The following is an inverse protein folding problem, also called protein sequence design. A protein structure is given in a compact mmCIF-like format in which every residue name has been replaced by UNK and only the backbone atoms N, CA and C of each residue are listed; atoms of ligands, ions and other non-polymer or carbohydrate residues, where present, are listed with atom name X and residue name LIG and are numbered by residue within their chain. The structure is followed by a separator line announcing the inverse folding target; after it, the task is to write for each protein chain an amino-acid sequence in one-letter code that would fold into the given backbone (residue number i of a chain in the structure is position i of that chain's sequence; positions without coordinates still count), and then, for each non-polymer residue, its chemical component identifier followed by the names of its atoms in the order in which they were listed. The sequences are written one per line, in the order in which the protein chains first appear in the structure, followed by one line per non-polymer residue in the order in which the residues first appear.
data_IF_546678651912
#
_entry.id   IF_546678651912
#
_cell.length_a   1.000
_cell.length_b   1.000
_cell.length_c   1.000
_cell.angle_alpha   90.00
_cell.angle_beta   90.00
_cell.angle_gamma   90.00
#
_symmetry.space_group_name_H-M   'P 1'
#
loop_
_entity.id
_entity.type
_entity.pdbx_description
1 polymer ?
#
# COMPACT_ATOMS: atom_id res chain seq x y z
N UNK A 1 3.42 -0.44 -14.47
CA UNK A 1 4.62 -0.53 -13.39
C UNK A 1 5.71 -0.42 -13.92
N UNK A 2 6.73 -0.02 -13.89
CA UNK A 2 8.29 -0.08 -14.30
C UNK A 2 9.03 -0.07 -13.29
N UNK A 3 10.26 -0.64 -13.55
CA UNK A 3 11.26 -0.40 -12.90
C UNK A 3 11.65 0.33 -12.09
N UNK A 4 11.59 1.70 -12.86
CA UNK A 4 12.35 3.01 -12.42
C UNK A 4 11.26 3.63 -11.88
N UNK A 5 9.97 3.39 -11.48
CA UNK A 5 8.87 4.58 -10.78
C UNK A 5 9.05 3.77 -9.16
N UNK A 6 9.57 5.64 -9.26
CA UNK A 6 10.01 5.69 -7.66
C UNK A 6 8.75 5.13 -6.36
N UNK A 7 8.08 5.72 -6.59
CA UNK A 7 6.62 4.86 -6.14
C UNK A 7 6.46 3.80 -5.79
N UNK A 8 6.85 3.02 -6.95
CA UNK A 8 6.89 1.68 -6.59
C UNK A 8 7.92 0.87 -5.94
N UNK A 9 9.34 1.21 -6.21
CA UNK A 9 10.61 1.20 -5.30
C UNK A 9 10.24 1.55 -3.45
N UNK A 10 9.55 2.62 -3.32
CA UNK A 10 8.95 3.02 -2.03
C UNK A 10 8.15 2.17 -1.45
N UNK A 11 6.79 1.75 -2.12
CA UNK A 11 6.12 1.15 -1.49
C UNK A 11 6.22 -0.83 -1.31
N UNK A 12 7.34 -1.06 -1.94
CA UNK A 12 7.84 -2.30 -1.97
C UNK A 12 8.85 -2.52 -0.76
N UNK A 13 9.62 -1.01 -0.26
CA UNK A 13 9.98 -0.99 1.07
C UNK A 13 9.28 -0.92 2.14
N UNK A 14 7.80 -1.31 2.18
CA UNK A 14 7.18 -0.92 3.36
C UNK A 14 7.03 -2.58 3.70
N UNK A 15 7.07 -2.14 5.34
CA UNK A 15 7.49 -3.68 6.29
C UNK A 15 5.91 -4.03 6.63
N UNK A 16 6.12 -5.67 6.11
CA UNK A 16 4.99 -6.94 6.03
C UNK A 16 4.87 -7.68 7.41
N UNK A 17 4.37 -8.04 8.00
CA UNK A 17 4.32 -8.84 9.37
C UNK A 17 4.61 -10.23 8.50
N UNK A 18 5.53 -11.12 9.18
CA UNK A 18 5.92 -12.40 8.49
C UNK A 18 6.31 -13.30 9.70
N UNK A 19 6.13 -14.52 9.71
CA UNK A 19 6.22 -15.51 10.36
C UNK A 19 7.37 -16.52 9.28
N UNK A 20 8.41 -16.96 10.43
CA UNK A 20 9.44 -18.03 9.74
C UNK A 20 9.33 -19.34 10.31
N UNK A 21 9.14 -20.23 9.01
CA UNK A 21 8.56 -21.31 9.43
C UNK A 21 9.94 -22.03 9.30
N UNK A 22 11.14 -21.91 9.56
CA UNK A 22 12.08 -22.84 9.80
C UNK A 22 13.55 -22.00 10.57
N UNK A 23 14.22 -22.57 11.13
CA UNK A 23 15.33 -22.03 11.82
C UNK A 23 16.19 -21.69 11.09
N UNK A 24 16.92 -20.47 10.77
CA UNK A 24 17.89 -20.17 9.56
C UNK A 24 19.02 -19.60 10.40
N UNK A 25 20.12 -20.07 10.73
CA UNK A 25 21.25 -19.64 10.72
C UNK A 25 21.74 -18.39 10.34
N UNK A 26 22.95 -17.38 10.94
CA UNK A 26 23.01 -16.60 10.68
C UNK A 26 22.23 -15.43 10.23
N UNK A 27 21.22 -15.30 10.04
CA UNK A 27 20.13 -14.16 9.82
C UNK A 27 19.69 -13.65 10.71
N UNK A 28 20.07 -13.61 12.07
CA UNK A 28 19.76 -12.98 13.34
C UNK A 28 19.94 -11.04 13.50
N UNK A 29 20.63 -10.81 12.33
CA UNK A 29 20.86 -9.35 12.16
C UNK A 29 19.86 -9.06 11.48
N UNK A 30 18.39 -9.78 10.81
CA UNK A 30 17.08 -9.00 10.85
C UNK A 30 16.26 -8.74 12.09
N UNK A 31 16.81 -9.45 13.03
CA UNK A 31 15.96 -9.57 14.48
C UNK A 31 17.29 -8.66 15.39
N UNK A 32 18.06 -7.60 14.55
CA UNK A 32 19.08 -6.94 15.19
C UNK A 32 20.06 -7.70 16.34
N UNK A 33 20.30 -8.96 16.43
CA UNK A 33 21.02 -9.68 16.75
C UNK A 33 21.90 -10.19 15.89
N UNK A 34 22.59 -9.41 15.21
CA UNK A 34 23.77 -10.19 14.66
C UNK A 34 25.01 -11.54 15.02
N UNK A 35 24.77 -12.28 13.99
CA UNK A 35 25.67 -13.86 14.13
C UNK A 35 24.81 -14.80 15.06
N UNK A 36 23.69 -14.36 15.43
CA UNK A 36 22.78 -15.44 15.91
C UNK A 36 21.85 -16.30 14.72
N UNK A 37 21.00 -17.23 15.18
CA UNK A 37 20.02 -18.00 14.39
C UNK A 37 18.77 -17.10 14.54
N UNK A 38 18.06 -17.14 13.49
CA UNK A 38 16.02 -17.13 13.36
C UNK A 38 15.92 -18.16 14.02
N UNK A 39 14.97 -18.09 14.91
CA UNK A 39 14.26 -19.44 15.08
C UNK A 39 12.65 -19.41 14.47
N UNK A 40 12.45 -20.72 14.70
CA UNK A 40 11.20 -21.19 13.80
C UNK A 40 10.03 -20.70 14.35
N UNK A 41 9.17 -19.90 14.12
CA UNK A 41 8.21 -19.69 14.34
C UNK A 41 8.31 -18.19 14.61
N UNK A 42 9.19 -17.48 14.67
CA UNK A 42 9.63 -16.02 15.07
C UNK A 42 8.89 -15.35 13.94
N UNK A 43 8.42 -14.20 14.22
CA UNK A 43 7.88 -13.06 14.30
C UNK A 43 8.44 -11.88 13.58
N UNK A 44 8.70 -11.05 12.21
CA UNK A 44 9.28 -10.63 12.18
C UNK A 44 8.74 -9.21 10.85
N UNK A 45 8.88 -8.12 11.11
CA UNK A 45 8.38 -7.38 9.69
C UNK A 45 9.52 -7.41 8.57
N UNK A 46 9.23 -7.61 7.62
CA UNK A 46 10.60 -7.77 6.79
C UNK A 46 9.67 -6.43 4.98
N UNK A 47 10.55 -5.59 4.79
CA UNK A 47 9.91 -5.29 2.99
C UNK A 47 9.26 -5.98 2.54
N UNK A 48 8.40 -5.54 1.93
CA UNK A 48 7.63 -6.16 0.94
C UNK A 48 8.08 -7.00 -0.78
N UNK A 49 9.25 -6.60 -0.87
CA UNK A 49 10.20 -7.16 -1.92
C UNK A 49 11.53 -8.41 -1.63
N UNK A 50 11.34 -8.26 -0.13
CA UNK A 50 11.65 -9.47 0.32
C UNK A 50 10.85 -10.82 0.64
N UNK A 51 9.66 -10.34 1.79
CA UNK A 51 9.16 -11.26 2.17
C UNK A 51 7.86 -12.00 1.05
N UNK A 52 7.94 -11.20 -0.44
CA UNK A 52 7.19 -11.64 -1.63
C UNK A 52 7.65 -12.66 -2.16
N UNK A 53 9.88 -12.75 -2.00
CA UNK A 53 10.17 -13.83 -2.63
C UNK A 53 10.22 -14.86 -1.64
N UNK A 54 10.25 -14.86 -0.33
CA UNK A 54 10.81 -15.74 0.54
C UNK A 54 9.46 -16.69 0.19
N UNK A 55 8.06 -15.66 0.54
CA UNK A 55 6.61 -16.91 0.54
C UNK A 55 6.67 -17.28 -0.90
N UNK A 56 7.07 -17.03 -2.09
CA UNK A 56 7.10 -17.74 -2.65
C UNK A 56 8.12 -19.08 -3.19
N UNK A 57 9.32 -18.75 -2.62
CA UNK A 57 10.74 -19.96 -2.88
C UNK A 57 10.05 -21.18 -1.94
N UNK A 58 10.31 -22.40 -2.80
CA UNK A 58 10.38 -23.70 -2.07
C UNK A 58 11.85 -23.98 -1.13
N UNK A 59 11.51 -24.30 0.03
CA UNK A 59 12.60 -25.05 0.90
C UNK A 59 13.20 -25.95 0.12
N UNK A 60 12.73 -27.23 -0.52
CA UNK A 60 13.09 -28.29 -1.49
C UNK A 60 12.14 -28.50 -2.68
N UNK A 61 12.65 -29.26 -3.51
CA UNK A 61 11.70 -30.22 -4.90
C UNK A 61 10.92 -30.78 -4.14
N UNK A 62 10.32 -31.09 -3.39
CA UNK A 62 9.92 -32.86 -2.71
C UNK A 62 8.91 -32.16 -1.42
N UNK A 63 8.94 -30.18 -1.10
CA UNK A 63 8.02 -30.25 -0.25
C UNK A 63 7.42 -28.79 -0.66
N UNK A 64 6.31 -28.79 -0.48
CA UNK A 64 5.73 -27.46 -0.75
C UNK A 64 5.57 -25.54 0.21
N UNK A 65 6.46 -26.50 1.10
CA UNK A 65 6.82 -25.77 2.28
C UNK A 65 7.98 -24.17 1.90
N UNK A 66 7.40 -23.33 2.31
CA UNK A 66 7.96 -21.91 2.20
C UNK A 66 8.12 -21.24 3.50
N UNK A 67 9.46 -20.40 2.92
CA UNK A 67 10.82 -20.12 3.99
C UNK A 67 9.82 -18.94 5.15
N UNK A 68 8.75 -18.09 4.47
CA UNK A 68 7.88 -17.38 5.28
C UNK A 68 6.21 -17.40 5.08
N UNK A 69 5.83 -17.36 5.88
CA UNK A 69 4.38 -17.40 6.13
C UNK A 69 3.72 -15.76 6.38
N UNK A 70 3.49 -15.13 5.10
CA UNK A 70 2.95 -13.98 4.91
C UNK A 70 1.82 -13.57 6.46
N UNK A 71 1.54 -12.56 7.39
CA UNK A 71 0.54 -12.87 8.42
C UNK A 71 -0.35 -11.18 7.35
N UNK A 72 -1.56 -11.46 7.80
CA UNK A 72 -3.12 -10.43 7.17
C UNK A 72 -2.28 -9.02 7.92
N UNK A 73 -1.57 -8.18 7.01
CA UNK A 73 -1.14 -6.70 7.56
C UNK A 73 -2.63 -6.27 7.88
N UNK A 74 -1.86 -4.91 9.14
CA UNK A 74 -2.86 -3.80 9.88
C UNK A 74 -4.23 -3.60 8.60
N UNK A 75 -3.14 -2.69 7.22
CA UNK A 75 -4.08 -1.77 6.58
C UNK A 75 -4.87 -2.74 6.19
N UNK A 76 -5.15 -4.19 6.03
CA UNK A 76 -6.31 -5.16 5.31
C UNK A 76 -7.33 -5.72 6.19
N UNK A 77 -6.76 -5.06 7.76
CA UNK A 77 -7.68 -5.43 8.36
C UNK A 77 -9.17 -5.45 8.55
N UNK A 78 -10.24 -6.45 9.19
CA UNK A 78 -11.35 -6.17 8.55
C UNK A 78 -12.11 -5.16 8.98
N UNK A 79 -11.41 -4.34 10.61
CA UNK A 79 -11.84 -2.65 10.77
C UNK A 79 -11.63 -1.51 9.83
N UNK A 80 -10.56 -1.71 9.10
CA UNK A 80 -10.08 -0.82 7.91
C UNK A 80 -10.81 -0.90 6.69
N UNK A 81 -11.56 -2.16 6.40
CA UNK A 81 -12.17 -2.43 5.45
C UNK A 81 -13.54 -2.27 5.35
N UNK A 82 -14.06 -2.49 6.57
CA UNK A 82 -15.68 -2.13 6.89
C UNK A 82 -15.94 -0.35 7.18
N UNK A 83 -14.42 -0.10 7.60
CA UNK A 83 -14.76 1.13 7.91
C UNK A 83 -14.40 2.22 5.95
N UNK A 84 -14.00 1.88 5.36
CA UNK A 84 -13.71 1.93 3.98
C UNK A 84 -15.26 1.63 3.22
N UNK A 85 -15.74 0.86 3.50
CA UNK A 85 -17.08 0.31 2.70
C UNK A 85 -18.51 1.25 3.29
N UNK A 86 -17.88 1.58 4.47
CA UNK A 86 -19.22 2.90 5.33
C UNK A 86 -19.08 3.99 4.73
N UNK A 87 -17.43 4.29 5.08
CA UNK A 87 -17.36 5.93 3.78
C UNK A 87 -16.06 6.27 3.87
N UNK A 88 -16.17 5.86 2.55
CA UNK A 88 -14.58 5.98 2.05
C UNK A 88 -14.20 7.34 2.05
N UNK A 89 -14.64 8.70 2.41
CA UNK A 89 -14.12 9.96 2.27
C UNK A 89 -13.79 10.26 3.88
N UNK A 90 -14.16 9.59 4.47
CA UNK A 90 -13.77 10.19 6.05
C UNK A 90 -12.54 9.27 6.18
N UNK A 91 -11.94 8.00 5.81
CA UNK A 91 -10.86 7.62 5.84
C UNK A 91 -9.89 8.05 5.83
N UNK A 92 -8.87 8.31 6.82
CA UNK A 92 -7.58 8.72 6.25
C UNK A 92 -6.55 7.84 6.27
N UNK A 93 -6.05 7.58 5.03
CA UNK A 93 -5.44 6.68 4.17
C UNK A 93 -3.89 6.70 4.41
N UNK A 94 -3.63 8.09 4.48
CA UNK A 94 -2.22 8.45 4.42
C UNK A 94 -1.78 8.18 6.19
N UNK A 95 -2.40 7.85 7.10
CA UNK A 95 -2.34 7.25 8.11
C UNK A 95 -2.52 6.00 8.36
N UNK A 96 -2.75 5.53 7.55
CA UNK A 96 -2.99 4.12 7.67
C UNK A 96 -1.51 3.80 6.95
N UNK A 97 -1.16 3.97 5.45
CA UNK A 97 -0.15 3.57 4.80
C UNK A 97 0.01 4.36 3.69
N UNK A 98 1.00 5.19 3.37
CA UNK A 98 1.05 5.48 2.47
C UNK A 98 1.03 5.63 1.09
N UNK A 99 1.34 4.32 0.40
CA UNK A 99 0.32 3.57 -0.64
C UNK A 99 -0.02 2.56 -0.47
N UNK A 100 -0.86 2.75 -0.13
CA UNK A 100 -2.12 1.69 -0.12
C UNK A 100 -2.58 1.25 -1.27
N UNK A 101 -2.62 2.02 -2.40
CA UNK A 101 -3.55 1.77 -3.46
C UNK A 101 -2.40 0.44 -4.41
N UNK A 102 -1.18 0.51 -4.28
CA UNK A 102 -0.22 -0.03 -4.53
C UNK A 102 0.55 -1.54 -3.92
N UNK A 103 0.25 -0.98 -3.05
CA UNK A 103 0.63 -2.34 -1.93
C UNK A 103 -0.83 -3.50 -1.46
N UNK A 104 -2.16 -2.82 -1.93
CA UNK A 104 -3.83 -3.46 -2.28
C UNK A 104 -3.59 -4.18 -3.58
N UNK A 105 -2.90 -3.73 -4.48
CA UNK A 105 -2.96 -4.30 -5.72
C UNK A 105 -2.01 -5.71 -5.76
N UNK A 106 -1.01 -5.47 -5.18
CA UNK A 106 0.37 -6.53 -4.99
C UNK A 106 -0.34 -7.73 -3.98
N UNK A 107 -0.49 -7.32 -3.14
CA UNK A 107 -1.35 -7.57 -2.06
C UNK A 107 -2.16 -9.14 -2.35
N UNK A 108 -3.31 -8.07 -3.47
CA UNK A 108 -4.35 -8.84 -4.14
C UNK A 108 -3.71 -9.60 -5.18
N UNK A 109 -2.81 -9.89 -5.75
CA UNK A 109 -1.87 -10.43 -7.06
C UNK A 109 -1.86 -11.37 -6.40
N UNK A 110 -1.10 -11.36 -4.92
CA UNK A 110 -0.54 -12.56 -4.01
C UNK A 110 -1.76 -13.86 -4.17
N UNK A 111 -1.93 -13.84 -3.44
CA UNK A 111 -3.54 -13.79 -2.72
C UNK A 111 -4.50 -14.49 -3.36
N UNK A 112 -4.64 -14.15 -4.58
CA UNK A 112 -5.75 -13.81 -5.18
C UNK A 112 -7.18 -13.07 -4.96
N UNK A 113 -7.01 -12.27 -4.56
CA UNK A 113 -7.98 -11.72 -2.98
C UNK A 113 -9.09 -10.78 -4.23
N UNK A 114 -10.36 -10.56 -4.69
CA UNK A 114 -10.92 -10.02 -5.76
C UNK A 114 -11.86 -8.84 -4.57
N UNK A 115 -11.95 -9.79 -3.24
CA UNK A 115 -13.09 -8.98 -2.80
C UNK A 115 -12.09 -7.48 -2.27
N UNK A 116 -10.84 -7.12 -1.74
CA UNK A 116 -10.01 -5.97 -1.65
C UNK A 116 -10.04 -4.90 -2.76
N UNK A 117 -9.67 -5.49 -4.04
CA UNK A 117 -9.61 -5.10 -5.29
C UNK A 117 -10.86 -4.02 -5.56
N UNK A 118 -12.18 -5.05 -5.70
CA UNK A 118 -13.74 -4.25 -5.42
C UNK A 118 -13.92 -3.33 -4.66
N UNK A 119 -13.45 -3.35 -3.31
CA UNK A 119 -13.59 -2.46 -2.18
C UNK A 119 -12.82 -1.15 -2.70
N UNK A 120 -11.21 -1.51 -2.73
CA UNK A 120 -10.54 -0.70 -3.45
C UNK A 120 -10.96 0.74 -4.71
N UNK A 121 -11.06 -0.02 -5.51
CA UNK A 121 -11.84 0.20 -6.71
C UNK A 121 -13.50 1.02 -6.49
N UNK A 122 -14.09 0.29 -5.88
CA UNK A 122 -15.47 1.66 -5.49
C UNK A 122 -14.96 2.80 -4.23
N UNK A 123 -14.14 2.59 -3.63
CA UNK A 123 -13.21 3.90 -2.48
C UNK A 123 -12.62 4.56 -3.71
N UNK A 124 -11.72 4.00 -4.66
CA UNK A 124 -11.38 5.11 -5.44
C UNK A 124 -12.51 6.05 -6.28
N UNK A 125 -13.22 5.39 -6.97
CA UNK A 125 -14.49 6.50 -7.62
C UNK A 125 -14.99 7.17 -6.69
N UNK A 126 -15.35 6.79 -5.57
CA UNK A 126 -15.84 7.94 -4.71
C UNK A 126 -14.96 9.13 -4.20
N UNK A 127 -13.83 8.76 -3.95
CA UNK A 127 -12.72 9.66 -3.54
C UNK A 127 -12.10 10.26 -4.87
N UNK A 128 -12.43 10.16 -5.95
CA UNK A 128 -11.65 10.70 -6.98
C UNK A 128 -12.95 11.91 -7.63
N UNK A 129 -14.22 11.57 -7.43
CA UNK A 129 -15.34 13.04 -7.48
C UNK A 129 -14.69 13.67 -6.35
N UNK A 130 -14.36 13.52 -5.44
CA UNK A 130 -14.12 14.61 -4.34
C UNK A 130 -12.77 14.87 -4.87
N UNK A 131 -11.69 14.31 -5.24
CA UNK A 131 -10.27 15.15 -5.55
C UNK A 131 -10.89 15.88 -6.32
N UNK A 132 -12.01 15.81 -7.50
CA UNK A 132 -12.30 16.64 -8.59
C UNK A 132 -12.84 17.80 -7.95
N UNK A 133 -13.81 18.05 -7.34
CA UNK A 133 -14.50 18.85 -6.44
C UNK A 133 -13.43 19.74 -5.88
N UNK A 134 -12.34 19.09 -5.40
CA UNK A 134 -11.43 19.94 -4.60
C UNK A 134 -10.62 20.61 -5.73
N UNK A 135 -10.27 20.27 -6.91
CA UNK A 135 -8.79 20.85 -7.99
C UNK A 135 -9.53 21.82 -8.20
N UNK A 136 -11.60 21.37 -8.87
CA UNK A 136 -12.23 22.54 -9.39
C UNK A 136 -12.30 24.20 -8.80
N UNK A 137 -12.38 23.86 -7.35
CA UNK A 137 -12.30 24.96 -6.42
C UNK A 137 -11.01 25.76 -5.80
N UNK A 138 -10.87 26.39 -7.09
CA UNK A 138 -9.41 27.49 -6.53
C UNK A 138 -9.50 28.97 -5.15
N UNK A 139 -10.84 28.49 -5.01
CA UNK A 139 -11.12 30.09 -3.87
C UNK A 139 -11.10 29.58 -2.63
N UNK A 140 -11.01 28.12 -2.25
CA UNK A 140 -11.17 28.19 -0.86
C UNK A 140 -9.61 27.71 -0.15
N UNK A 141 -9.42 28.53 0.95
CA UNK A 141 -8.38 28.51 2.07
C UNK A 141 -8.89 27.04 2.64
N UNK A 142 -9.03 26.00 1.96
CA UNK A 142 -9.27 24.85 2.54
C UNK A 142 -8.22 23.67 2.70
N UNK A 143 -7.30 23.87 3.82
CA UNK A 143 -6.79 22.87 4.29
C UNK A 143 -8.06 21.96 4.61
N UNK A 144 -8.35 20.93 4.23
CA UNK A 144 -9.08 20.04 4.11
C UNK A 144 -8.85 19.11 4.90
N UNK A 145 -9.12 18.40 5.82
CA UNK A 145 -8.34 17.66 6.44
C UNK A 145 -8.61 16.15 5.56
N UNK A 146 -9.07 16.46 4.16
CA UNK A 146 -9.43 15.53 3.17
C UNK A 146 -7.82 15.26 2.40
N UNK A 147 -7.41 16.57 2.03
CA UNK A 147 -5.94 16.12 1.32
C UNK A 147 -4.92 15.67 2.22
N UNK A 148 -5.13 15.93 3.41
CA UNK A 148 -4.19 15.16 3.98
C UNK A 148 -4.43 13.68 4.19
N UNK A 149 -5.37 13.26 4.35
CA UNK A 149 -5.49 11.62 4.12
C UNK A 149 -5.39 11.04 2.35
N UNK A 150 -4.86 11.75 1.71
CA UNK A 150 -4.83 11.21 0.16
C UNK A 150 -3.84 10.41 0.55
N UNK A 151 -4.00 9.35 -0.22
CA UNK A 151 -2.42 8.01 -1.05
C UNK A 151 -1.90 8.93 -1.78
N UNK A 152 -0.06 8.38 -1.82
CA UNK A 152 0.25 9.06 -2.73
C UNK A 152 0.04 9.35 -3.89
N UNK A 153 -0.64 7.83 -4.60
CA UNK A 153 -1.13 7.94 -5.96
C UNK A 153 -2.82 8.59 -6.29
N UNK A 154 -3.15 9.45 -4.90
CA UNK A 154 -4.39 10.74 -4.92
C UNK A 154 -3.76 11.50 -4.97
N UNK A 155 -2.56 12.03 -4.43
CA UNK A 155 -1.73 13.17 -4.29
C UNK A 155 -1.28 13.91 -5.58
N UNK A 156 -0.68 12.55 -6.62
CA UNK A 156 -0.68 12.81 -7.92
C UNK A 156 -1.49 12.79 -9.16
N UNK A 157 -2.85 12.29 -8.65
CA UNK A 157 -3.84 12.25 -9.15
C UNK A 157 -4.45 13.94 -9.24
N UNK A 158 -4.56 14.33 -8.23
CA UNK A 158 -4.89 15.61 -7.44
C UNK A 158 -4.24 16.69 -8.09
N UNK A 159 -2.68 16.76 -8.00
CA UNK A 159 -1.78 17.75 -8.79
C UNK A 159 -2.01 17.76 -10.01
N UNK A 160 -2.29 16.81 -11.13
CA UNK A 160 -2.54 16.84 -12.28
C UNK A 160 -3.44 16.71 -12.76
N UNK A 161 -4.37 16.64 -12.07
CA UNK A 161 -5.98 17.48 -12.47
C UNK A 161 -5.87 18.81 -12.16
N UNK A 162 -5.20 19.29 -10.94
CA UNK A 162 -5.63 20.62 -10.65
C UNK A 162 -4.70 21.89 -11.73
N UNK A 163 -3.37 21.20 -11.79
CA UNK A 163 -2.56 21.99 -13.06
C UNK A 163 -3.41 21.75 -14.47
N UNK A 164 -3.97 20.95 -14.90
CA UNK A 164 -4.59 20.91 -15.90
C UNK A 164 -6.02 21.96 -16.04
N UNK A 165 -7.05 21.97 -14.86
CA UNK A 165 -7.93 22.66 -14.64
C UNK A 165 -7.57 24.47 -14.67
N UNK A 166 -5.92 24.91 -13.97
CA UNK A 166 -5.23 25.81 -14.16
C UNK A 166 -4.92 26.34 -15.35
N UNK A 167 -4.29 25.51 -16.07
CA UNK A 167 -4.02 25.78 -17.43
C UNK A 167 -4.91 26.16 -18.27
N UNK A 168 -5.76 25.61 -18.60
CA UNK A 168 -7.18 25.43 -19.23
C UNK A 168 -8.25 26.92 -18.50
N UNK A 169 -8.25 27.11 -17.91
CA UNK A 169 -8.55 28.66 -17.38
C UNK A 169 -7.71 29.79 -17.84
N UNK A 170 -6.05 29.47 -17.70
CA UNK A 170 -5.21 30.44 -18.45
C UNK A 170 -5.55 30.77 -19.91
N UNK A 171 -5.51 30.01 -20.51
CA UNK A 171 -6.08 29.51 -21.99
C UNK A 171 -7.11 30.34 -22.29
N UNK A 172 -7.93 30.04 -21.91
CA UNK A 172 -9.58 30.56 -21.49
C UNK A 172 -9.60 32.27 -21.75
N UNK A 173 -8.52 32.74 -20.91
CA UNK A 173 -8.66 33.98 -20.64
C UNK A 173 -7.58 34.41 -21.39
N UNK A 174 -7.01 34.03 -22.14
CA UNK A 174 -5.52 34.59 -22.95
C UNK A 174 -6.67 35.04 -24.84
#
# INVERSE_FOLDING_TARGET
MGYYDIDEILADGEKVPCRFNLSVPGLGYLEGNPGKSIEKDTKLDLPLWLAAVLAVCAISDDTDQSFIDLLEPDFISPKVLNAIKADPKSVDLHSIMSHFYRLSEKWASMYNEVSLIETAMAMLKERAMEIDNFASNTTKHVSSNFLYSLDEFEKKLYRVTYESKKQMRAWTND
#
